data_IF_678509660196
#
_entry.id   IF_678509660196
#
_cell.length_a   1.000
_cell.length_b   1.000
_cell.length_c   1.000
_cell.angle_alpha   90.00
_cell.angle_beta   90.00
_cell.angle_gamma   90.00
#
_symmetry.space_group_name_H-M   'P 1'
#
loop_
_entity.id
_entity.type
_entity.pdbx_description
1 polymer ?
#
# COMPACT_ATOMS: atom_id res chain seq x y z
N UNK A 1 -27.65 -15.48 -9.02
CA UNK A 1 -26.15 -15.18 -8.89
C UNK A 1 -26.37 -13.97 -8.14
N UNK A 2 -26.16 -14.42 -6.47
CA UNK A 2 -25.66 -12.98 -5.64
C UNK A 2 -24.61 -12.41 -5.84
N UNK A 3 -24.37 -11.54 -6.24
CA UNK A 3 -23.19 -10.21 -6.59
C UNK A 3 -22.30 -10.30 -5.24
N UNK A 4 -21.30 -10.39 -5.40
CA UNK A 4 -20.20 -10.09 -4.34
C UNK A 4 -20.50 -8.70 -3.73
N UNK A 5 -20.78 -8.87 -2.19
CA UNK A 5 -20.63 -7.55 -1.72
C UNK A 5 -19.66 -6.50 -1.48
N UNK A 6 -19.84 -5.24 -1.69
CA UNK A 6 -18.73 -4.73 -2.11
C UNK A 6 -17.66 -4.50 -1.02
N UNK A 7 -16.52 -4.72 -0.61
CA UNK A 7 -15.60 -4.91 0.68
C UNK A 7 -15.96 -3.22 1.10
N UNK A 8 -15.55 -3.44 2.38
CA UNK A 8 -15.56 -2.39 2.97
C UNK A 8 -14.06 -1.76 3.20
N UNK A 9 -13.38 -0.48 2.75
CA UNK A 9 -12.35 -0.13 2.91
C UNK A 9 -12.00 0.84 4.18
N UNK A 10 -10.70 0.63 4.13
CA UNK A 10 -10.05 1.26 5.47
C UNK A 10 -8.75 1.57 5.43
N UNK A 11 -8.86 3.03 5.55
CA UNK A 11 -7.14 3.57 5.02
C UNK A 11 -6.62 3.96 6.52
N UNK A 12 -5.16 3.31 6.30
CA UNK A 12 -4.28 4.03 7.77
C UNK A 12 -3.02 4.88 7.13
N UNK A 13 -3.38 5.87 7.75
CA UNK A 13 -2.22 6.80 6.99
C UNK A 13 -1.56 7.46 8.96
N UNK A 14 -0.62 8.25 8.43
CA UNK A 14 0.21 8.72 9.38
C UNK A 14 1.91 8.79 9.45
N UNK A 15 2.59 9.81 9.65
CA UNK A 15 3.84 9.41 10.09
C UNK A 15 4.54 8.24 9.92
N UNK A 16 6.29 7.87 9.07
CA UNK A 16 6.82 6.76 9.79
C UNK A 16 7.03 6.65 11.17
N UNK A 17 7.38 5.32 11.72
CA UNK A 17 7.47 4.91 12.88
C UNK A 17 6.06 4.95 13.96
N UNK A 18 4.76 5.66 13.28
CA UNK A 18 3.90 5.64 14.00
C UNK A 18 2.85 4.74 14.40
N UNK A 19 3.38 3.41 14.18
CA UNK A 19 2.65 2.32 14.80
C UNK A 19 1.85 1.38 13.06
N UNK A 20 1.44 2.30 12.34
CA UNK A 20 0.80 2.00 11.53
C UNK A 20 0.75 0.30 10.65
N UNK A 21 1.83 -0.11 10.46
CA UNK A 21 1.93 -1.60 10.31
C UNK A 21 1.90 -2.58 11.12
N UNK A 22 1.60 -2.24 12.40
CA UNK A 22 1.25 -3.13 13.51
C UNK A 22 -0.05 -3.02 13.71
N UNK A 23 -0.38 -1.66 13.51
CA UNK A 23 -1.85 -1.51 13.85
C UNK A 23 -2.75 -2.41 12.81
N UNK A 24 -2.51 -2.76 11.13
CA UNK A 24 -2.92 -3.09 10.33
C UNK A 24 -2.46 -4.94 10.27
N UNK A 25 -1.83 -5.31 11.06
CA UNK A 25 -1.22 -6.45 11.21
C UNK A 25 -2.35 -7.10 12.24
N UNK A 26 -2.65 -6.64 12.92
CA UNK A 26 -3.17 -6.36 14.72
C UNK A 26 -4.65 -6.62 14.15
N UNK A 27 -4.94 -5.71 13.01
CA UNK A 27 -6.14 -5.69 12.84
C UNK A 27 -6.97 -7.14 11.88
N UNK A 28 -5.78 -7.38 10.81
CA UNK A 28 -5.90 -8.52 10.16
C UNK A 28 -6.00 -9.89 10.83
N UNK A 29 -5.19 -10.09 11.81
CA UNK A 29 -4.53 -11.13 12.81
C UNK A 29 -6.27 -11.28 13.79
N UNK A 30 -6.79 -10.25 13.98
CA UNK A 30 -7.88 -10.20 14.78
C UNK A 30 -9.43 -10.94 14.35
N UNK A 31 -9.41 -10.21 12.83
CA UNK A 31 -10.42 -10.19 11.88
C UNK A 31 -10.35 -11.93 11.07
N UNK A 32 -9.35 -12.47 10.73
CA UNK A 32 -8.57 -13.06 10.20
C UNK A 32 -8.82 -13.07 8.47
N UNK A 33 -9.74 -14.74 8.05
CA UNK A 33 -9.45 -14.77 6.32
C UNK A 33 -10.63 -13.42 5.81
N UNK A 34 -11.45 -12.85 6.32
CA UNK A 34 -12.11 -12.01 5.95
C UNK A 34 -11.49 -10.29 5.51
N UNK A 35 -10.49 -10.35 6.08
CA UNK A 35 -9.56 -9.39 5.90
C UNK A 35 -8.54 -8.87 4.50
N UNK A 36 -8.02 -8.31 3.73
CA UNK A 36 -6.95 -8.61 3.24
C UNK A 36 -6.16 -7.40 3.16
N UNK A 37 -5.01 -7.19 3.30
CA UNK A 37 -4.12 -5.83 3.77
C UNK A 37 -2.99 -5.82 2.41
N UNK A 38 -3.29 -4.17 2.12
CA UNK A 38 -3.22 -3.76 1.11
C UNK A 38 -2.19 -2.41 1.16
N UNK A 39 -0.82 -3.02 1.54
CA UNK A 39 0.10 -1.91 2.26
C UNK A 39 0.79 -0.62 0.48
N UNK A 40 0.16 0.62 0.46
CA UNK A 40 0.44 1.52 -0.32
C UNK A 40 2.13 1.08 -0.62
N UNK A 41 3.04 0.93 0.25
CA UNK A 41 4.62 0.75 0.38
C UNK A 41 5.12 -0.22 -0.77
N UNK A 42 4.18 -0.88 -1.14
CA UNK A 42 4.93 -2.53 -2.33
C UNK A 42 4.25 -1.51 -3.38
N UNK A 43 3.78 -0.46 -3.56
CA UNK A 43 3.29 0.20 -4.76
C UNK A 43 4.09 1.27 -5.16
N UNK A 44 5.63 1.52 -4.67
CA UNK A 44 6.49 2.24 -5.71
C UNK A 44 6.91 2.03 -6.73
N UNK A 45 7.03 2.62 -7.61
CA UNK A 45 7.10 2.74 -9.00
C UNK A 45 8.40 1.84 -8.99
N UNK A 46 8.61 0.79 -10.11
CA UNK A 46 10.08 -0.02 -10.24
C UNK A 46 10.91 0.44 -10.97
N UNK A 47 11.70 1.02 -10.27
CA UNK A 47 13.56 2.08 -10.48
C UNK A 47 14.16 1.04 -10.66
N UNK A 48 13.78 -0.16 -11.01
CA UNK A 48 15.38 -0.94 -11.18
C UNK A 48 16.22 -0.67 -12.45
N UNK A 49 15.59 -0.34 -13.45
CA UNK A 49 15.72 0.56 -15.04
C UNK A 49 16.81 1.38 -14.71
N UNK A 50 17.44 2.12 -13.70
CA UNK A 50 17.81 3.09 -13.03
C UNK A 50 18.85 3.14 -12.34
N UNK A 51 20.33 3.32 -12.57
CA UNK A 51 21.37 3.09 -11.94
C UNK A 51 21.00 3.63 -10.30
N UNK A 52 21.92 3.36 -9.22
CA UNK A 52 21.65 3.61 -7.69
C UNK A 52 22.13 4.89 -7.89
N UNK A 53 23.31 5.49 -8.19
CA UNK A 53 23.20 7.35 -8.07
C UNK A 53 21.72 7.88 -8.52
N UNK A 54 21.34 7.69 -9.78
CA UNK A 54 20.37 8.30 -10.00
C UNK A 54 19.03 7.97 -9.19
N UNK A 55 18.74 6.64 -8.27
CA UNK A 55 17.63 6.52 -7.70
C UNK A 55 17.88 7.05 -6.08
N UNK A 56 18.89 7.44 -5.71
CA UNK A 56 18.92 8.67 -4.26
C UNK A 56 18.42 10.18 -4.71
N UNK A 57 17.89 10.27 -5.96
CA UNK A 57 17.78 11.99 -6.10
C UNK A 57 16.75 11.85 -6.07
N UNK A 58 15.45 10.96 -5.94
CA UNK A 58 13.82 10.57 -6.34
C UNK A 58 13.43 11.04 -4.93
N UNK A 59 12.74 11.48 -4.79
CA UNK A 59 11.32 12.04 -3.72
C UNK A 59 10.79 10.93 -3.54
N UNK A 60 10.71 9.98 -2.53
CA UNK A 60 9.31 9.05 -2.14
C UNK A 60 8.76 9.30 -1.50
N UNK A 61 8.34 10.75 -0.98
CA UNK A 61 7.36 10.92 -0.02
C UNK A 61 6.47 11.88 -1.24
N UNK A 62 6.95 11.68 -2.80
CA UNK A 62 5.93 12.59 -3.65
C UNK A 62 4.93 11.77 -4.28
N UNK A 63 3.55 12.34 -4.44
CA UNK A 63 2.52 11.20 -4.96
C UNK A 63 2.82 10.84 -6.17
N UNK A 64 3.59 10.81 -6.98
CA UNK A 64 4.01 10.27 -8.37
C UNK A 64 5.03 8.86 -8.13
N UNK A 65 5.71 8.58 -6.47
CA UNK A 65 6.85 7.81 -6.37
C UNK A 65 5.86 7.18 -6.46
N UNK A 66 4.58 6.56 -6.65
CA UNK A 66 3.55 5.14 -6.33
C UNK A 66 3.21 5.07 -8.25
N UNK A 67 2.62 3.60 -8.13
CA UNK A 67 2.18 3.22 -9.48
C UNK A 67 0.56 2.99 -9.03
N UNK A 68 -0.03 4.51 -8.90
CA UNK A 68 -1.27 4.49 -8.49
C UNK A 68 -2.61 3.61 -9.23
N UNK A 69 -2.38 3.28 -10.91
CA UNK A 69 -3.10 2.93 -11.80
C UNK A 69 -2.85 1.32 -11.44
N UNK A 70 -1.36 0.67 -10.83
CA UNK A 70 -1.40 -0.90 -10.32
C UNK A 70 -2.10 -1.00 -8.69
N UNK A 71 -2.08 0.02 -7.92
CA UNK A 71 -3.07 0.13 -6.56
C UNK A 71 -4.34 -0.08 -7.31
N UNK A 72 -5.20 0.88 -7.85
CA UNK A 72 -6.48 1.15 -7.97
C UNK A 72 -6.64 -0.43 -8.43
N UNK A 73 -6.13 -1.05 -9.06
CA UNK A 73 -6.51 -2.51 -10.12
C UNK A 73 -6.57 -3.58 -8.84
N UNK A 74 -6.07 -3.24 -7.41
CA UNK A 74 -6.21 -4.54 -6.65
C UNK A 74 -7.09 -3.82 -5.43
N UNK A 75 -7.45 -2.69 -5.26
CA UNK A 75 -8.68 -2.31 -4.75
C UNK A 75 -10.16 -2.77 -5.13
#
# INVERSE_FOLDING_TARGET
>A
MSGFAKPFVIGIAGGTASGKTTLARALAQALGERVALLPMDHYYRDLTHLPFPERLKLNYDHPEAFDLPLYLAHT
#
